data_IF_129213111221
#
_entry.id   IF_129213111221
#
_cell.length_a   1.000
_cell.length_b   1.000
_cell.length_c   1.000
_cell.angle_alpha   90.00
_cell.angle_beta   90.00
_cell.angle_gamma   90.00
#
_symmetry.space_group_name_H-M   'P 1'
#
loop_
_entity.id
_entity.type
_entity.pdbx_description
1 polymer ?
#
# COMPACT_ATOMS: atom_id res chain seq x y z
N UNK A 1 10.77 -4.35 -5.75
CA UNK A 1 10.76 -5.00 -6.93
C UNK A 1 11.38 -6.58 -6.72
N UNK A 2 12.69 -7.11 -6.55
CA UNK A 2 13.64 -8.38 -6.82
C UNK A 2 13.57 -8.67 -5.14
N UNK A 3 13.39 -8.18 -4.14
CA UNK A 3 13.25 -8.56 -3.05
C UNK A 3 11.94 -8.79 -2.56
N UNK A 4 10.89 -8.05 -2.98
CA UNK A 4 9.16 -8.08 -2.97
C UNK A 4 9.09 -9.14 -3.51
N UNK A 5 9.60 -9.80 -4.81
CA UNK A 5 9.19 -10.77 -5.20
C UNK A 5 9.60 -12.15 -4.50
N UNK A 6 10.64 -12.33 -4.30
CA UNK A 6 10.92 -13.47 -3.65
C UNK A 6 10.46 -13.35 -2.12
N UNK A 7 9.94 -12.52 -1.25
CA UNK A 7 9.60 -12.37 0.15
C UNK A 7 8.51 -12.21 0.42
N UNK A 8 7.61 -11.03 -0.38
CA UNK A 8 5.91 -11.32 -0.33
C UNK A 8 5.03 -11.93 -1.12
N UNK A 9 5.15 -12.09 -2.53
CA UNK A 9 4.35 -12.35 -3.40
C UNK A 9 4.42 -13.88 -3.06
N UNK A 10 3.20 -14.52 -2.67
CA UNK A 10 2.76 -15.92 -2.45
C UNK A 10 2.34 -16.45 -3.79
N UNK A 11 1.51 -15.79 -4.61
CA UNK A 11 1.16 -16.38 -5.93
C UNK A 11 1.97 -16.20 -7.30
N UNK A 12 2.77 -16.41 -7.89
CA UNK A 12 3.30 -15.86 -9.35
C UNK A 12 2.35 -14.71 -10.26
N UNK A 13 1.25 -14.62 -10.01
CA UNK A 13 0.09 -14.17 -10.70
C UNK A 13 -0.34 -12.87 -9.75
N UNK A 14 0.03 -12.81 -8.85
CA UNK A 14 0.37 -11.28 -7.61
C UNK A 14 1.17 -10.59 -8.50
N UNK A 15 2.02 -10.81 -9.45
CA UNK A 15 3.32 -10.00 -10.26
C UNK A 15 2.76 -9.02 -10.91
N UNK A 16 0.77 -9.81 -11.57
CA UNK A 16 -0.28 -8.49 -12.33
C UNK A 16 0.20 -6.91 -10.98
N UNK A 17 -0.22 -7.15 -10.10
CA UNK A 17 -0.12 -6.13 -9.20
C UNK A 17 1.09 -4.70 -9.04
N UNK A 18 1.90 -5.38 -9.75
CA UNK A 18 2.99 -4.29 -9.89
C UNK A 18 2.88 -3.54 -11.49
N UNK A 19 2.62 -4.34 -12.50
CA UNK A 19 2.14 -3.95 -13.92
C UNK A 19 0.81 -3.05 -14.01
N UNK A 20 -0.55 -3.45 -13.38
CA UNK A 20 -2.04 -2.91 -12.73
C UNK A 20 -1.28 -0.95 -11.94
N UNK A 21 -0.24 -1.63 -11.22
CA UNK A 21 -0.20 0.04 -10.27
C UNK A 21 0.63 0.86 -10.72
N UNK A 22 1.84 0.08 -12.03
CA UNK A 22 3.01 0.75 -12.25
C UNK A 22 1.85 1.74 -13.93
N UNK A 23 0.89 1.65 -14.58
CA UNK A 23 -0.21 2.06 -15.54
C UNK A 23 -1.08 2.93 -14.92
N UNK A 24 -1.06 2.96 -13.27
CA UNK A 24 -1.95 3.10 -12.62
C UNK A 24 -1.36 5.07 -12.21
N UNK A 25 0.03 4.86 -12.04
CA UNK A 25 1.13 6.07 -11.65
C UNK A 25 0.55 7.11 -12.72
N UNK A 26 0.35 6.82 -14.14
CA UNK A 26 0.45 7.70 -15.17
C UNK A 26 -0.61 8.57 -14.93
N UNK A 27 -2.20 8.55 -14.73
CA UNK A 27 -2.93 9.45 -14.23
C UNK A 27 -2.91 10.18 -12.90
N UNK A 28 -2.54 9.70 -12.20
CA UNK A 28 -2.32 10.13 -10.43
C UNK A 28 -0.98 11.40 -10.59
N UNK A 29 -0.19 11.16 -11.61
CA UNK A 29 1.25 11.92 -11.71
C UNK A 29 0.77 12.83 -12.87
N UNK A 30 0.21 12.54 -13.95
CA UNK A 30 -0.82 13.74 -14.46
C UNK A 30 -1.46 14.42 -13.73
N UNK A 31 -2.24 14.05 -13.09
CA UNK A 31 -3.89 14.80 -11.77
C UNK A 31 -2.91 15.52 -11.05
N UNK A 32 -1.71 15.06 -10.34
CA UNK A 32 -0.87 15.71 -9.30
C UNK A 32 0.20 16.43 -9.57
N UNK A 33 1.06 16.51 -10.64
CA UNK A 33 2.23 16.75 -10.66
C UNK A 33 3.19 16.66 -9.94
N UNK A 34 3.37 15.29 -9.25
CA UNK A 34 3.97 15.23 -7.67
C UNK A 34 4.27 13.83 -7.47
N UNK A 35 5.28 12.98 -7.41
CA UNK A 35 5.46 11.69 -7.19
C UNK A 35 5.03 11.62 -5.84
N UNK A 36 5.22 12.50 -4.79
CA UNK A 36 5.35 12.04 -3.14
C UNK A 36 3.09 11.99 -3.32
N UNK A 37 2.79 12.83 -3.69
CA UNK A 37 1.48 13.34 -3.97
C UNK A 37 0.49 12.04 -4.59
N UNK A 38 1.36 10.99 -6.06
CA UNK A 38 1.01 10.23 -6.88
C UNK A 38 0.79 9.52 -6.03
N UNK A 39 1.84 8.79 -5.32
CA UNK A 39 2.44 7.00 -4.67
C UNK A 39 1.44 7.47 -3.26
N UNK A 40 1.02 8.32 -2.53
CA UNK A 40 0.02 7.78 -1.87
C UNK A 40 -1.46 7.95 -2.14
N UNK A 41 -1.69 8.70 -3.29
CA UNK A 41 -3.02 8.31 -3.77
C UNK A 41 -3.00 7.19 -4.22
N UNK A 42 -2.33 6.63 -4.84
CA UNK A 42 -1.64 5.25 -5.42
C UNK A 42 -2.20 4.16 -4.58
N UNK A 43 -1.13 4.03 -3.19
CA UNK A 43 -1.51 3.70 -2.02
C UNK A 43 -2.74 3.04 -1.04
N UNK A 44 -3.48 4.52 -1.38
CA UNK A 44 -4.44 4.74 -0.72
C UNK A 44 -5.76 3.84 -1.20
N UNK A 45 -5.28 3.85 -2.85
CA UNK A 45 -6.36 3.23 -3.91
C UNK A 45 -6.26 1.54 -3.81
N UNK A 46 -4.92 1.52 -3.41
CA UNK A 46 -4.55 0.14 -2.95
C UNK A 46 -5.03 -0.76 -2.14
N UNK A 47 -5.00 0.32 -1.30
CA UNK A 47 -5.40 -0.47 0.06
C UNK A 47 -7.00 -0.86 -0.08
N UNK A 48 -7.59 -0.09 -0.10
CA UNK A 48 -9.13 0.18 -0.54
C UNK A 48 -9.37 -1.04 -1.58
N UNK A 49 -8.60 -1.52 -2.62
CA UNK A 49 -8.71 -2.81 -3.28
C UNK A 49 -8.53 -3.88 -2.97
N UNK A 50 -7.69 -3.93 -2.11
CA UNK A 50 -7.03 -5.14 -1.00
C UNK A 50 -8.81 -5.06 0.34
N UNK A 51 -8.79 -4.27 0.41
CA UNK A 51 -10.09 -4.04 1.08
C UNK A 51 -11.22 -4.33 1.19
N UNK A 52 -11.57 -4.25 -0.08
CA UNK A 52 -12.83 -4.11 -0.77
C UNK A 52 -12.63 -5.93 -1.62
N UNK A 53 -11.67 -6.47 -1.95
CA UNK A 53 -11.51 -8.11 -2.04
C UNK A 53 -11.76 -8.94 -0.64
N UNK A 54 -11.03 -8.33 0.38
CA UNK A 54 -11.07 -8.95 1.66
C UNK A 54 -12.84 -8.74 2.39
N UNK A 55 -13.07 -7.74 2.16
CA UNK A 55 -14.91 -7.50 2.76
C UNK A 55 -16.01 -7.78 1.89
N UNK A 56 -15.42 -7.84 0.47
CA UNK A 56 -16.78 -8.53 -0.42
C UNK A 56 -16.63 -9.06 -1.56
N UNK A 57 -15.59 -9.56 -1.99
CA UNK A 57 -15.24 -10.36 -2.90
C UNK A 57 -14.76 -11.92 -2.58
N UNK A 58 -14.16 -11.71 -1.68
CA UNK A 58 -13.41 -13.40 -1.01
C UNK A 58 -13.61 -12.81 0.62
N UNK A 59 -14.66 -13.12 1.25
CA UNK A 59 -15.12 -12.89 2.55
C UNK A 59 -15.07 -14.18 3.01
N UNK A 60 -14.00 -15.58 2.43
CA UNK A 60 -13.59 -16.37 3.30
C UNK A 60 -12.08 -16.33 3.33
N UNK A 61 -11.55 -14.99 3.10
CA UNK A 61 -10.23 -14.61 3.54
C UNK A 61 -9.98 -14.41 4.76
N UNK A 62 -9.01 -15.28 5.15
CA UNK A 62 -7.88 -15.36 6.50
C UNK A 62 -7.46 -13.99 7.04
N UNK A 63 -7.06 -12.76 6.31
CA UNK A 63 -6.72 -11.82 6.81
C UNK A 63 -6.41 -11.07 5.17
N UNK A 64 -6.72 -9.00 5.90
CA UNK A 64 -6.23 -8.70 4.63
C UNK A 64 -4.90 -8.17 4.59
N UNK A 65 -4.59 -8.85 3.37
CA UNK A 65 -2.85 -8.83 2.44
C UNK A 65 -2.51 -7.57 2.50
N UNK A 66 -1.51 -7.01 3.57
CA UNK A 66 -0.38 -6.03 3.59
C UNK A 66 0.04 -6.54 2.92
N UNK A 67 0.43 -7.53 2.25
CA UNK A 67 1.43 -7.80 0.93
C UNK A 67 1.52 -6.82 -0.20
N UNK A 68 -0.17 -7.23 -0.45
CA UNK A 68 -0.77 -6.88 -1.80
C UNK A 68 -0.86 -4.76 -1.64
N UNK A 69 -0.80 -5.10 -0.75
CA UNK A 69 -1.28 -3.26 -0.62
C UNK A 69 0.36 -2.71 -0.97
N UNK A 70 1.67 -3.22 -0.08
CA UNK A 70 2.98 -2.93 -0.55
C UNK A 70 3.45 -3.43 -1.94
N UNK A 71 3.11 -4.41 -2.72
CA UNK A 71 3.04 -4.63 -4.13
C UNK A 71 2.48 -3.88 -5.06
N UNK A 72 1.06 -3.43 -4.44
CA UNK A 72 0.64 -2.20 -5.52
C UNK A 72 1.29 -1.02 -5.24
N UNK A 73 2.02 -0.47 -4.15
CA UNK A 73 2.88 0.57 -3.68
C UNK A 73 3.99 0.31 -4.83
N UNK A 74 4.90 -0.54 -4.80
CA UNK A 74 5.68 -0.73 -5.57
C UNK A 74 5.70 -0.41 -6.63
N UNK A 75 4.47 -1.02 -7.53
CA UNK A 75 4.15 -0.99 -8.89
C UNK A 75 3.66 0.43 -9.23
N UNK A 76 3.14 1.22 -8.27
CA UNK A 76 3.05 2.21 -8.28
C UNK A 76 4.43 3.40 -8.94
N UNK A 77 5.04 3.06 -7.48
CA UNK A 77 6.48 3.43 -7.72
C UNK A 77 7.62 3.41 -8.53
N UNK A 78 7.00 2.13 -9.35
CA UNK A 78 7.89 1.63 -10.66
C UNK A 78 7.39 2.32 -12.13
N UNK A 79 6.05 2.56 -11.81
CA UNK A 79 5.17 3.16 -12.88
C UNK A 79 6.45 5.22 -12.92
N UNK A 80 5.75 5.37 -11.71
CA UNK A 80 6.48 6.65 -11.46
C UNK A 80 7.43 7.14 -11.84
N UNK A 81 8.76 6.03 -11.43
CA UNK A 81 10.07 6.26 -12.12
C UNK A 81 10.25 5.86 -13.41
N UNK A 82 9.10 5.07 -13.99
CA UNK A 82 9.26 5.32 -15.44
C UNK A 82 9.06 6.73 -16.06
N UNK A 83 8.15 7.15 -15.44
CA UNK A 83 7.90 8.98 -15.52
C UNK A 83 8.97 9.64 -15.79
N UNK A 84 9.40 9.68 -14.57
CA UNK A 84 11.15 10.50 -14.05
C UNK A 84 11.88 9.89 -15.34
N UNK A 85 12.16 9.07 -15.78
CA UNK A 85 13.43 8.81 -16.96
C UNK A 85 12.75 8.97 -18.09
N UNK A 86 11.58 9.02 -18.13
CA UNK A 86 10.88 9.57 -19.90
C UNK A 86 10.90 11.02 -19.63
N UNK A 87 10.44 11.34 -18.50
CA UNK A 87 10.19 13.04 -18.32
C UNK A 87 11.25 13.95 -18.09
N UNK A 88 12.24 13.83 -17.74
CA UNK A 88 14.00 14.10 -16.99
C UNK A 88 14.24 15.28 -18.08
N UNK A 89 13.35 15.40 -19.25
CA UNK A 89 14.27 17.28 -19.37
C UNK A 89 13.56 18.29 -18.59
N UNK A 90 15.08 18.90 -18.31
CA UNK A 90 14.88 20.00 -17.16
C UNK A 90 13.28 20.58 -16.71
N UNK A 91 12.84 19.90 -15.87
CA UNK A 91 11.50 20.70 -15.43
C UNK A 91 11.81 21.10 -14.54
N UNK A 92 12.19 22.74 -14.61
CA UNK A 92 11.90 23.78 -13.08
C UNK A 92 10.56 24.02 -12.35
N UNK A 93 9.99 22.68 -12.27
CA UNK A 93 8.58 22.37 -11.12
C UNK A 93 9.28 22.86 -9.84
N UNK A 94 8.83 23.37 -9.48
CA UNK A 94 8.79 24.17 -8.08
C UNK A 94 8.44 22.67 -7.12
N UNK A 95 9.05 22.19 -6.18
CA UNK A 95 9.25 20.94 -4.94
C UNK A 95 7.93 20.97 -4.71
N UNK A 96 6.86 20.82 -4.87
CA UNK A 96 5.49 20.75 -4.45
C UNK A 96 5.56 20.17 -3.35
N UNK A 97 4.92 20.53 -2.06
CA UNK A 97 5.51 20.03 -0.48
C UNK A 97 3.97 18.64 -0.59
N UNK A 98 4.82 17.57 -0.22
CA UNK A 98 4.10 16.44 0.41
C UNK A 98 2.03 17.00 0.74
N UNK A 99 2.28 17.97 1.43
CA UNK A 99 1.04 18.52 2.30
C UNK A 99 0.50 19.88 1.80
N UNK A 100 1.09 19.50 0.50
CA UNK A 100 0.31 21.14 0.44
C UNK A 100 -1.26 20.72 -0.94
N UNK A 101 -1.72 21.52 -0.96
CA UNK A 101 -3.55 21.76 -1.48
C UNK A 101 -4.70 20.88 -0.77
N UNK A 102 -5.02 20.16 -1.24
CA UNK A 102 -6.15 19.12 -0.70
C UNK A 102 -5.47 18.17 0.19
N UNK A 103 -4.02 17.83 -0.39
CA UNK A 103 -3.65 16.28 0.10
C UNK A 103 -3.51 16.24 1.90
N UNK A 104 -3.33 17.23 2.62
CA UNK A 104 -3.46 16.86 3.95
C UNK A 104 -4.91 16.64 4.50
N UNK A 105 -5.48 17.38 3.66
CA UNK A 105 -7.91 16.90 3.61
C UNK A 105 -7.72 14.97 3.21
N UNK A 106 -7.00 14.65 2.29
CA UNK A 106 -7.27 13.36 2.34
C UNK A 106 -6.74 12.28 3.05
N UNK A 107 -5.09 12.98 3.00
CA UNK A 107 -4.65 12.14 4.10
C UNK A 107 -5.28 12.14 5.22
N UNK A 108 -5.68 13.10 6.26
CA UNK A 108 -6.38 13.83 7.21
C UNK A 108 -8.45 12.45 7.35
N UNK A 109 -8.68 13.08 6.35
CA UNK A 109 -9.93 12.00 5.60
C UNK A 109 -9.38 10.51 5.94
N UNK A 110 -8.61 10.26 5.10
CA UNK A 110 -8.37 8.78 4.94
C UNK A 110 -7.86 8.39 6.28
N UNK A 111 -7.07 8.91 7.25
CA UNK A 111 -6.70 8.47 8.38
C UNK A 111 -7.85 8.21 9.03
N UNK A 112 -8.64 9.81 9.33
CA UNK A 112 -10.00 9.64 10.46
C UNK A 112 -10.67 8.19 9.73
N UNK A 113 -10.71 8.11 8.64
CA UNK A 113 -12.12 6.76 8.40
C UNK A 113 -11.12 5.39 8.46
N UNK A 114 -10.19 5.49 8.52
CA UNK A 114 -9.18 4.01 8.92
C UNK A 114 -9.16 3.71 10.49
N UNK A 115 -9.05 4.98 11.18
CA UNK A 115 -8.66 5.09 12.60
C UNK A 115 -10.25 4.97 13.46
N UNK A 116 -10.98 5.51 12.82
CA UNK A 116 -12.23 5.85 13.84
C UNK A 116 -13.08 4.37 13.76
N UNK A 117 -13.11 3.54 12.97
CA UNK A 117 -13.90 1.53 13.69
C UNK A 117 -12.68 1.12 14.55
N UNK A 118 -11.34 1.66 14.67
CA UNK A 118 -10.37 1.06 15.81
C UNK A 118 -10.85 1.41 16.82
N UNK A 119 -11.42 3.24 17.42
CA UNK A 119 -11.20 3.49 18.24
C UNK A 119 -12.53 3.60 18.98
N UNK A 120 -13.65 2.90 18.17
CA UNK A 120 -15.38 3.13 18.57
C UNK A 120 -15.22 1.76 18.75
N UNK A 121 -14.42 0.59 18.54
CA UNK A 121 -14.27 -0.64 19.19
C UNK A 121 -15.55 -1.36 17.77
N UNK A 122 -15.51 -0.62 16.85
CA UNK A 122 -16.48 -1.55 15.32
C UNK A 122 -15.12 -2.22 14.90
N UNK A 123 -13.82 -2.16 15.21
CA UNK A 123 -12.81 -2.86 14.17
C UNK A 123 -12.02 -3.23 15.27
N UNK A 124 -11.62 -4.64 15.09
CA UNK A 124 -10.02 -5.40 15.87
C UNK A 124 -9.07 -6.05 15.01
N UNK A 125 -8.02 -5.82 15.89
CA UNK A 125 -6.77 -6.10 14.72
C UNK A 125 -6.95 -8.08 14.43
N UNK A 126 -7.56 -8.90 15.70
CA UNK A 126 -8.12 -10.43 15.42
C UNK A 126 -9.20 -10.54 16.25
N UNK A 127 -9.78 -11.73 15.31
CA UNK A 127 -11.13 -11.85 16.03
C UNK A 127 -10.49 -12.69 17.35
N UNK A 128 -11.54 -12.28 18.20
CA UNK A 128 -10.44 -13.02 19.44
C UNK A 128 -11.31 -14.38 19.61
N UNK A 129 -10.17 -15.14 19.68
CA UNK A 129 -10.63 -16.44 20.12
C UNK A 129 -11.61 -16.57 21.19
N UNK A 130 -12.93 -17.42 20.62
CA UNK A 130 -14.00 -17.37 21.96
C UNK A 130 -14.75 -16.11 22.49
N UNK A 131 -14.96 -14.96 21.76
CA UNK A 131 -15.72 -13.95 22.00
C UNK A 131 -16.84 -14.05 21.54
N UNK A 132 -17.72 -14.08 22.74
CA UNK A 132 -19.53 -14.05 22.68
C UNK A 132 -20.22 -12.90 21.29
N UNK A 133 -19.07 -11.87 21.29
CA UNK A 133 -19.29 -10.75 20.15
C UNK A 133 -18.00 -10.29 20.14
N UNK A 134 -17.22 -10.51 18.23
CA UNK A 134 -16.43 -10.50 17.69
C UNK A 134 -16.81 -8.76 17.46
N UNK A 135 -15.68 -7.68 17.24
CA UNK A 135 -15.80 -6.75 16.69
C UNK A 135 -16.43 -6.63 14.82
N UNK A 136 -17.49 -6.11 14.25
CA UNK A 136 -18.23 -6.31 13.03
C UNK A 136 -17.01 -6.54 11.88
N UNK A 137 -15.86 -5.16 12.19
CA UNK A 137 -14.46 -5.66 11.31
C UNK A 137 -13.55 -6.31 12.34
N UNK A 138 -12.86 -7.09 11.27
CA UNK A 138 -11.89 -8.16 11.96
C UNK A 138 -10.25 -7.37 10.65
N UNK A 139 -9.23 -7.43 10.77
CA UNK A 139 -8.39 -7.33 9.76
C UNK A 139 -7.59 -8.83 9.63
N UNK A 140 -7.56 -9.67 10.96
CA UNK A 140 -7.30 -10.89 10.97
C UNK A 140 -7.91 -12.06 11.83
N UNK A 141 -9.07 -12.57 11.01
CA UNK A 141 -9.94 -13.88 11.11
C UNK A 141 -9.50 -15.00 11.65
N UNK A 142 -8.58 -15.36 11.21
CA UNK A 142 -7.75 -16.19 11.29
C UNK A 142 -5.94 -16.39 11.64
N UNK A 143 -5.23 -17.05 12.43
CA UNK A 143 -3.88 -16.46 12.77
C UNK A 143 -3.24 -17.23 11.33
N UNK A 144 -2.49 -16.68 10.78
CA UNK A 144 -1.27 -16.92 9.77
C UNK A 144 -0.52 -18.02 10.95
N UNK A 145 0.00 -18.94 9.62
CA UNK A 145 1.07 -20.13 10.22
C UNK A 145 1.80 -19.95 11.46
N UNK A 146 2.14 -20.14 11.99
CA UNK A 146 3.39 -20.02 12.75
C UNK A 146 4.52 -19.90 12.43
N UNK A 147 5.40 -19.03 12.38
CA UNK A 147 6.65 -19.13 11.94
C UNK A 147 7.08 -17.49 10.96
N UNK A 148 7.94 -16.85 11.05
CA UNK A 148 8.28 -15.54 9.51
C UNK A 148 8.69 -16.24 8.39
N UNK A 149 8.71 -17.38 7.98
CA UNK A 149 8.76 -17.92 6.39
C UNK A 149 7.62 -18.84 6.62
N UNK A 150 6.84 -18.88 5.63
CA UNK A 150 5.83 -19.60 4.90
C UNK A 150 6.34 -20.53 3.55
N UNK A 151 6.28 -22.33 4.32
CA UNK A 151 7.13 -22.61 3.20
C UNK A 151 5.48 -23.02 2.19
N UNK A 152 5.93 -22.99 1.36
CA UNK A 152 4.71 -23.22 0.12
C UNK A 152 5.00 -25.23 -0.42
N UNK A 153 4.21 -25.53 -0.96
CA UNK A 153 4.84 -27.12 -1.48
C UNK A 153 5.78 -27.35 -2.59
N UNK A 154 5.79 -26.24 -2.93
CA UNK A 154 6.61 -26.16 -4.59
C UNK A 154 7.52 -25.82 -4.01
N UNK A 155 8.20 -25.29 -2.85
CA UNK A 155 9.69 -24.72 -1.84
C UNK A 155 9.95 -23.28 -2.15
N UNK A 156 8.48 -22.55 -2.53
CA UNK A 156 8.56 -20.80 -2.45
C UNK A 156 8.55 -20.42 -0.73
N UNK A 157 9.46 -19.57 -0.44
CA UNK A 157 9.19 -19.30 0.83
C UNK A 157 8.70 -17.59 0.98
N UNK A 158 7.39 -17.33 1.84
CA UNK A 158 7.43 -16.07 1.96
C UNK A 158 6.95 -15.46 3.23
N UNK A 159 6.52 -14.56 3.55
CA UNK A 159 6.67 -13.92 4.74
C UNK A 159 5.33 -12.96 4.37
N UNK A 160 4.07 -13.04 5.72
CA UNK A 160 3.05 -12.39 5.60
C UNK A 160 2.69 -11.72 5.86
N UNK A 161 3.17 -10.11 6.32
CA UNK A 161 2.84 -8.79 6.60
C UNK A 161 2.03 -8.74 8.18
N UNK A 162 2.47 -8.31 9.20
CA UNK A 162 1.49 -7.97 9.74
C UNK A 162 0.64 -7.04 9.75
N UNK A 163 -0.72 -6.36 10.26
CA UNK A 163 -0.83 -4.51 9.87
C UNK A 163 -0.06 -3.59 10.10
N UNK A 164 0.77 -3.87 11.40
CA UNK A 164 1.53 -2.70 11.59
C UNK A 164 2.70 -3.13 11.11
N UNK A 165 3.58 -4.14 10.89
CA UNK A 165 4.53 -4.36 9.64
C UNK A 165 4.42 -3.29 7.99
N UNK A 166 3.07 -3.55 7.77
CA UNK A 166 2.52 -3.36 6.16
C UNK A 166 2.61 -1.63 6.59
N UNK A 167 2.00 -1.59 7.49
CA UNK A 167 1.85 0.43 8.20
C UNK A 167 3.20 0.72 8.12
N UNK A 168 4.10 -0.06 8.67
CA UNK A 168 5.48 0.86 9.35
C UNK A 168 6.06 1.50 7.73
N UNK A 169 6.23 -0.18 6.53
CA UNK A 169 7.21 -0.11 5.64
C UNK A 169 6.30 0.50 4.68
N UNK A 170 5.34 0.54 4.80
CA UNK A 170 4.17 1.95 3.93
C UNK A 170 4.36 3.16 3.93
N UNK A 171 4.39 3.66 5.19
CA UNK A 171 4.87 4.85 5.22
C UNK A 171 6.32 5.21 5.31
N UNK A 172 7.31 4.77 5.41
CA UNK A 172 8.96 4.30 4.79
C UNK A 172 8.78 4.48 3.59
N UNK A 173 8.11 4.00 2.45
CA UNK A 173 8.08 3.67 1.24
C UNK A 173 7.67 5.02 0.56
N UNK A 174 6.32 5.46 0.79
CA UNK A 174 5.75 6.79 0.70
C UNK A 174 6.98 8.21 1.14
N UNK A 175 7.54 8.06 2.44
CA UNK A 175 8.46 8.90 2.76
C UNK A 175 9.67 9.00 1.93
N UNK A 176 10.64 8.16 1.31
CA UNK A 176 11.31 7.95 0.15
C UNK A 176 10.90 8.26 -0.64
N UNK A 177 9.48 8.19 -1.48
CA UNK A 177 9.28 8.53 -3.13
C UNK A 177 8.73 10.37 -2.94
N UNK A 178 8.25 10.27 -1.60
CA UNK A 178 8.19 12.09 -1.41
C UNK A 178 9.60 12.99 -1.52
N UNK A 179 10.99 12.21 -1.31
CA UNK A 179 12.20 12.60 -1.44
C UNK A 179 12.16 12.95 -3.01
N UNK A 180 11.45 12.60 -4.21
CA UNK A 180 11.87 12.64 -5.73
C UNK A 180 11.29 13.69 -5.71
N UNK A 181 10.02 14.62 -4.72
CA UNK A 181 9.51 15.67 -5.75
C UNK A 181 10.74 16.92 -5.02
N UNK A 182 11.86 16.68 -4.63
CA UNK A 182 12.64 17.38 -4.29
C UNK A 182 14.20 17.03 -4.72
N UNK A 183 14.51 17.69 -5.87
CA UNK A 183 15.63 18.27 -7.13
C UNK A 183 15.75 19.38 -7.76
N UNK A 184 16.58 20.16 -7.90
CA UNK A 184 16.52 21.55 -7.28
C UNK A 184 16.41 22.59 -8.97
N UNK A 185 15.53 23.28 -8.42
CA UNK A 185 16.35 24.56 -8.99
C UNK A 185 17.74 24.73 -8.25
N UNK A 186 18.82 24.91 -9.36
CA UNK A 186 20.21 25.51 -9.40
C UNK A 186 20.75 25.38 -10.52
N UNK A 187 21.25 26.93 -11.05
CA UNK A 187 21.95 26.91 -11.94
C UNK A 187 20.95 28.32 -13.01
#
# INVERSE_FOLDING_TARGET
>A
MIISYHTLLVVNVESIHFFQYALLAIPFYALTGSYGQSILLITILGAIDEGYQYFFLYPDWKYLDFNDIILNLLGGAAGLMLILLTTSKETNMPARHLFSGKIPLVIGLTIFVTLLPFITGLAGVTAGDGEKSPPGIVLIREKPPEGFWIEMKWGKRYHILSPAEGTIITIMLIGVYALLDRRPEQG
#
